data_IF_661463233472
#
_entry.id   IF_661463233472
#
_cell.length_a   1.000
_cell.length_b   1.000
_cell.length_c   1.000
_cell.angle_alpha   90.00
_cell.angle_beta   90.00
_cell.angle_gamma   90.00
#
_symmetry.space_group_name_H-M   'P 1'
#
loop_
_entity.id
_entity.type
_entity.pdbx_description
1 polymer ?
#
# COMPACT_ATOMS: atom_id res chain seq x y z
N UNK A 1 6.63 8.99 -6.57
CA UNK A 1 5.13 9.46 -6.73
C UNK A 1 4.75 9.78 -5.42
N UNK A 2 4.93 9.75 -4.23
CA UNK A 2 3.64 9.96 -3.33
C UNK A 2 4.31 11.06 -2.55
N UNK A 3 5.96 11.27 -2.60
CA UNK A 3 6.65 12.30 -2.22
C UNK A 3 5.96 13.80 -2.74
N UNK A 4 5.33 13.56 -4.22
CA UNK A 4 5.51 14.67 -4.84
C UNK A 4 3.96 15.41 -4.29
N UNK A 5 2.89 14.65 -4.55
CA UNK A 5 1.36 14.33 -3.62
C UNK A 5 1.44 14.73 -2.97
N UNK A 6 2.13 14.71 -1.67
CA UNK A 6 2.50 15.05 -0.37
C UNK A 6 3.14 16.40 -0.12
N UNK A 7 3.97 16.94 -0.98
CA UNK A 7 4.61 18.08 -1.01
C UNK A 7 3.46 19.03 -1.35
N UNK A 8 2.49 18.51 -2.80
CA UNK A 8 1.76 19.73 -3.09
C UNK A 8 0.36 19.68 -1.82
N UNK A 9 -0.12 18.46 -1.47
CA UNK A 9 -1.43 18.61 -0.53
C UNK A 9 -0.33 19.80 0.85
N UNK A 10 0.48 19.31 1.05
CA UNK A 10 1.48 20.30 2.24
C UNK A 10 1.53 22.41 1.84
N UNK A 11 1.79 22.16 0.77
CA UNK A 11 1.70 23.47 -0.07
C UNK A 11 0.04 24.00 0.21
N UNK A 12 -1.17 23.11 -0.22
CA UNK A 12 -2.17 23.58 -0.13
C UNK A 12 -2.97 24.12 0.86
N UNK A 13 -2.56 23.06 2.24
CA UNK A 13 -2.76 22.85 3.62
C UNK A 13 -1.81 24.12 4.13
N UNK A 14 -1.12 24.64 3.59
CA UNK A 14 -0.16 25.71 4.69
C UNK A 14 -0.69 27.27 4.40
N UNK A 15 -1.21 27.23 3.03
CA UNK A 15 -1.91 28.42 2.37
C UNK A 15 -3.49 29.10 3.11
N UNK A 16 -3.75 28.30 3.39
CA UNK A 16 -5.46 27.94 4.36
C UNK A 16 -5.35 27.80 5.73
N UNK A 17 -4.18 27.74 6.18
CA UNK A 17 -3.34 27.81 8.04
C UNK A 17 -3.85 29.20 8.01
N UNK A 18 -4.38 29.42 8.77
CA UNK A 18 -4.37 30.78 9.28
C UNK A 18 -5.06 31.81 9.12
N UNK A 19 -5.91 31.12 8.13
CA UNK A 19 -7.44 32.03 8.08
C UNK A 19 -8.02 32.16 8.33
N UNK A 20 -8.87 32.85 9.27
CA UNK A 20 -10.19 32.75 10.67
C UNK A 20 -10.84 32.67 9.90
N UNK A 21 -11.25 32.79 8.51
CA UNK A 21 -12.59 32.32 8.00
C UNK A 21 -12.34 31.59 6.07
N UNK A 22 -12.73 30.75 6.16
CA UNK A 22 -12.62 30.33 4.59
C UNK A 22 -13.95 30.79 3.77
N UNK A 23 -13.82 31.41 2.38
CA UNK A 23 -15.14 31.66 1.83
C UNK A 23 -15.42 30.37 0.54
N UNK A 24 -16.49 30.62 0.40
CA UNK A 24 -16.49 29.59 -0.67
C UNK A 24 -15.79 29.47 -2.03
N UNK A 25 -15.03 30.71 -2.23
CA UNK A 25 -13.93 30.73 -3.24
C UNK A 25 -12.90 30.13 -2.81
N UNK A 26 -12.07 30.34 -1.50
CA UNK A 26 -11.06 29.85 -1.19
C UNK A 26 -11.05 28.09 -0.90
N UNK A 27 -12.58 27.54 -0.57
CA UNK A 27 -13.10 26.41 -0.98
C UNK A 27 -12.31 25.81 -2.10
N UNK A 28 -13.18 26.32 -3.27
CA UNK A 28 -13.13 26.03 -4.67
C UNK A 28 -11.95 26.04 -5.26
N UNK A 29 -11.35 27.06 -4.77
CA UNK A 29 -9.74 26.91 -5.15
C UNK A 29 -9.00 25.54 -4.31
N UNK A 30 -8.71 25.49 -3.78
CA UNK A 30 -8.34 24.30 -2.81
C UNK A 30 -8.36 22.88 -3.49
N UNK A 31 -9.94 23.25 -3.94
CA UNK A 31 -10.85 21.83 -4.63
C UNK A 31 -10.40 21.70 -5.80
N UNK A 32 -9.83 22.96 -6.59
CA UNK A 32 -9.29 22.76 -7.85
C UNK A 32 -7.64 22.41 -7.92
N UNK A 33 -7.08 22.68 -6.97
CA UNK A 33 -5.66 22.54 -6.41
C UNK A 33 -6.12 20.64 -6.15
N UNK A 34 -6.55 20.35 -5.40
CA UNK A 34 -6.59 18.80 -5.06
C UNK A 34 -6.88 18.12 -6.20
N UNK A 35 -7.91 18.49 -7.08
CA UNK A 35 -7.96 17.79 -8.55
C UNK A 35 -6.62 17.91 -9.13
N UNK A 36 -5.99 19.00 -9.48
CA UNK A 36 -4.57 18.60 -10.30
C UNK A 36 -3.77 17.79 -9.59
N UNK A 37 -3.98 17.90 -8.14
CA UNK A 37 -2.58 16.87 -7.64
C UNK A 37 -3.19 15.42 -7.83
N UNK A 38 -4.14 15.31 -7.92
CA UNK A 38 -4.42 14.01 -8.33
C UNK A 38 -4.79 13.59 -9.31
N UNK A 39 -4.72 14.07 -10.38
CA UNK A 39 -4.58 13.93 -12.02
C UNK A 39 -3.21 13.92 -12.22
N UNK A 40 -2.38 14.74 -11.92
CA UNK A 40 -1.14 14.60 -12.04
C UNK A 40 -0.26 13.34 -11.19
N UNK A 41 -0.72 12.85 -10.20
CA UNK A 41 -0.62 11.59 -9.54
C UNK A 41 -1.18 10.29 -10.56
N UNK A 42 -1.72 10.56 -11.33
CA UNK A 42 -2.50 9.31 -12.51
C UNK A 42 -3.45 8.68 -11.39
N UNK A 43 -3.84 9.38 -10.73
CA UNK A 43 -5.59 8.98 -10.21
C UNK A 43 -6.70 8.80 -11.36
N UNK A 44 -7.24 8.57 -11.90
CA UNK A 44 -8.33 8.20 -12.97
C UNK A 44 -9.33 9.21 -12.56
N UNK A 45 -9.89 9.99 -13.45
CA UNK A 45 -10.70 10.65 -13.25
C UNK A 45 -12.08 10.95 -12.95
N UNK A 46 -12.68 9.48 -12.87
CA UNK A 46 -13.65 9.27 -12.55
C UNK A 46 -13.55 9.06 -11.04
N UNK A 47 -13.03 8.67 -10.67
CA UNK A 47 -11.97 8.35 -8.88
C UNK A 47 -11.80 9.88 -8.45
N UNK A 48 -11.37 11.01 -9.25
CA UNK A 48 -11.13 12.43 -8.53
C UNK A 48 -12.35 12.86 -8.81
N UNK A 49 -13.29 12.79 -9.65
CA UNK A 49 -14.50 13.64 -9.95
C UNK A 49 -15.38 13.24 -8.61
N UNK A 50 -15.10 12.04 -8.17
CA UNK A 50 -16.18 11.62 -7.62
C UNK A 50 -15.96 11.71 -5.63
N UNK A 51 -14.21 12.37 -5.70
CA UNK A 51 -13.84 12.68 -4.18
C UNK A 51 -13.68 13.83 -4.06
N UNK A 52 -13.38 14.97 -5.33
CA UNK A 52 -13.81 15.96 -5.50
C UNK A 52 -15.35 16.86 -4.97
N UNK A 53 -16.21 15.87 -5.49
CA UNK A 53 -17.89 16.50 -5.56
C UNK A 53 -18.03 16.04 -4.11
N UNK A 54 -17.90 15.04 -3.15
CA UNK A 54 -17.68 14.46 -1.72
C UNK A 54 -17.21 15.76 -0.58
N UNK A 55 -15.97 16.03 -0.96
CA UNK A 55 -15.23 17.26 -0.51
C UNK A 55 -15.95 17.93 -0.60
N UNK A 56 -16.65 18.81 -1.66
CA UNK A 56 -17.08 20.20 -2.00
C UNK A 56 -18.61 20.05 -0.78
N UNK A 57 -19.50 18.58 -1.26
CA UNK A 57 -20.72 18.69 -0.53
C UNK A 57 -19.98 19.05 1.35
N UNK A 58 -19.29 17.75 1.67
CA UNK A 58 -19.22 17.78 3.00
C UNK A 58 -18.43 19.42 3.74
N UNK A 59 -18.05 20.16 2.83
CA UNK A 59 -17.34 21.35 2.93
C UNK A 59 -18.28 22.32 3.03
N UNK A 60 -19.35 22.16 2.68
CA UNK A 60 -20.46 23.38 2.55
C UNK A 60 -21.61 23.27 3.92
N UNK A 61 -21.56 21.95 3.76
CA UNK A 61 -23.10 21.44 5.23
C UNK A 61 -21.78 21.19 6.57
N UNK A 62 -20.65 22.07 6.36
CA UNK A 62 -19.86 22.01 7.86
C UNK A 62 -20.47 23.08 8.64
N UNK A 63 -21.06 23.59 9.34
CA UNK A 63 -21.58 24.29 10.73
C UNK A 63 -20.17 24.04 11.42
N UNK A 64 -19.30 25.50 11.01
CA UNK A 64 -18.03 25.22 11.84
C UNK A 64 -17.70 25.26 13.34
N UNK A 65 -17.58 23.74 13.61
CA UNK A 65 -17.64 23.34 15.19
C UNK A 65 -16.41 24.35 15.68
N UNK A 66 -16.89 24.96 16.89
CA UNK A 66 -15.98 26.32 17.49
C UNK A 66 -15.13 25.60 18.05
N UNK A 67 -14.61 24.56 18.18
CA UNK A 67 -13.36 23.68 18.77
C UNK A 67 -12.30 23.77 17.44
N UNK A 68 -12.20 24.03 15.98
CA UNK A 68 -11.22 24.00 15.05
C UNK A 68 -11.32 24.41 14.04
N UNK A 69 -10.55 25.28 14.10
CA UNK A 69 -10.51 26.66 12.92
C UNK A 69 -10.90 25.74 11.72
N UNK A 70 -11.43 27.12 10.49
CA UNK A 70 -12.08 26.13 9.17
C UNK A 70 -11.24 25.36 8.79
N UNK A 71 -9.98 25.97 8.83
CA UNK A 71 -8.99 25.57 7.75
C UNK A 71 -8.61 24.33 8.16
N UNK A 72 -8.69 23.72 9.57
CA UNK A 72 -8.52 22.33 9.80
C UNK A 72 -9.51 21.37 9.73
N UNK A 73 -10.95 21.93 9.81
CA UNK A 73 -11.83 21.30 9.82
C UNK A 73 -11.96 20.88 7.47
N UNK A 74 -11.41 21.50 6.64
CA UNK A 74 -11.51 21.25 5.51
C UNK A 74 -10.01 20.22 4.90
N UNK A 75 -8.96 20.55 5.96
CA UNK A 75 -7.97 19.36 5.50
C UNK A 75 -8.45 18.00 6.40
N UNK A 76 -9.55 18.22 7.24
CA UNK A 76 -9.89 16.77 7.90
C UNK A 76 -10.92 16.17 7.28
N UNK A 77 -11.59 16.91 6.76
CA UNK A 77 -12.47 16.68 5.31
C UNK A 77 -11.55 15.61 3.98
N UNK A 78 -10.84 16.37 4.12
CA UNK A 78 -9.97 15.77 2.78
C UNK A 78 -9.10 14.64 3.39
N UNK A 79 -8.45 14.53 4.42
CA UNK A 79 -8.03 13.63 4.47
C UNK A 79 -8.85 12.49 4.49
N UNK A 80 -10.28 12.10 5.84
CA UNK A 80 -11.08 11.20 5.41
C UNK A 80 -11.60 11.24 4.26
N UNK A 81 -11.76 11.58 3.07
CA UNK A 81 -12.66 11.66 1.73
C UNK A 81 -11.18 10.88 0.94
N UNK A 82 -9.94 10.83 1.48
CA UNK A 82 -8.85 10.18 0.80
C UNK A 82 -8.70 8.63 1.73
N UNK A 83 -8.67 8.56 2.69
CA UNK A 83 -8.85 7.62 3.41
C UNK A 83 -9.88 6.54 2.89
N UNK A 84 -11.18 6.87 3.28
CA UNK A 84 -12.20 6.53 2.05
C UNK A 84 -11.91 5.95 0.76
N UNK A 85 -11.58 6.63 -0.18
CA UNK A 85 -11.32 6.73 -1.33
C UNK A 85 -10.21 5.39 -1.68
N UNK A 86 -9.05 5.16 -0.24
CA UNK A 86 -8.14 3.72 -0.40
C UNK A 86 -8.92 2.59 0.40
N UNK A 87 -10.18 2.83 0.63
CA UNK A 87 -10.86 1.83 1.32
C UNK A 87 -11.39 1.36 2.43
N UNK A 88 -10.82 2.76 3.78
CA UNK A 88 -11.37 2.94 4.65
C UNK A 88 -10.48 2.56 5.58
N UNK A 89 -11.16 1.07 5.96
CA UNK A 89 -10.42 -0.01 6.98
C UNK A 89 -9.24 -0.59 6.64
N UNK A 90 -8.40 -0.88 7.16
CA UNK A 90 -6.82 -1.68 6.81
C UNK A 90 -7.61 -2.89 7.06
N UNK A 91 -7.56 -3.85 5.95
CA UNK A 91 -8.14 -5.54 6.29
C UNK A 91 -6.96 -6.07 6.95
N UNK A 92 -7.68 -6.80 7.70
CA UNK A 92 -7.09 -8.17 8.70
C UNK A 92 -6.14 -9.10 7.42
N UNK A 93 -5.45 -9.56 7.85
CA UNK A 93 -5.21 -10.88 6.86
C UNK A 93 -5.89 -12.41 7.76
N UNK A 94 -6.45 -12.60 6.58
CA UNK A 94 -7.54 -13.89 7.27
C UNK A 94 -6.46 -14.78 7.29
N UNK A 95 -6.36 -15.97 8.52
CA UNK A 95 -5.35 -17.02 8.58
C UNK A 95 -5.72 -18.13 7.50
N UNK A 96 -5.79 -18.93 7.27
CA UNK A 96 -5.99 -20.54 6.48
C UNK A 96 -6.35 -21.44 8.18
N UNK A 97 -7.58 -22.14 8.09
CA UNK A 97 -8.07 -23.14 8.54
C UNK A 97 -6.85 -23.86 8.51
N UNK A 98 -6.08 -24.52 7.81
CA UNK A 98 -5.44 -25.23 7.74
C UNK A 98 -3.63 -24.58 7.29
N UNK A 99 -2.91 -24.58 8.04
CA UNK A 99 -1.89 -23.84 8.03
C UNK A 99 -0.69 -24.76 6.56
N UNK A 100 -0.24 -23.85 6.19
CA UNK A 100 0.32 -22.65 6.30
C UNK A 100 -0.56 -21.52 5.57
N UNK A 101 -0.84 -20.25 6.10
CA UNK A 101 -1.49 -19.24 5.26
C UNK A 101 -0.55 -18.88 4.12
N UNK A 102 -0.66 -18.93 2.68
CA UNK A 102 -0.11 -18.37 1.54
C UNK A 102 -0.27 -17.12 1.46
N UNK A 103 0.48 -16.42 0.97
CA UNK A 103 0.72 -14.82 0.32
C UNK A 103 1.51 -14.94 -0.57
N UNK A 104 1.02 -14.06 -1.76
CA UNK A 104 1.69 -14.20 -3.06
C UNK A 104 1.76 -12.95 -3.40
N UNK A 105 2.89 -12.51 -3.09
CA UNK A 105 4.04 -11.08 -3.73
C UNK A 105 3.60 -11.07 -5.16
N UNK A 106 2.61 -10.10 -5.86
CA UNK A 106 2.36 -9.98 -6.63
C UNK A 106 2.34 -8.32 -7.17
N UNK A 107 2.51 -8.16 -8.49
CA UNK A 107 3.08 -6.83 -9.22
C UNK A 107 4.07 -6.30 -10.12
N UNK A 108 4.24 -5.22 -10.20
CA UNK A 108 5.35 -5.00 -11.54
C UNK A 108 6.51 -5.44 -11.06
N UNK A 109 7.51 -5.07 -12.03
CA UNK A 109 8.82 -4.50 -11.66
C UNK A 109 9.10 -3.60 -11.17
N UNK A 110 10.39 -3.88 -10.27
CA UNK A 110 10.25 -2.61 -9.15
C UNK A 110 9.48 -2.71 -8.34
N UNK A 111 8.27 -2.56 -8.13
CA UNK A 111 7.62 -2.35 -7.21
C UNK A 111 7.88 -2.60 -5.50
N UNK A 112 8.80 -3.16 -5.18
CA UNK A 112 9.58 -3.75 -4.17
C UNK A 112 8.96 -4.81 -3.62
N UNK A 113 8.41 -5.63 -4.37
CA UNK A 113 8.02 -7.49 -3.53
C UNK A 113 9.04 -8.25 -3.16
N UNK A 114 10.32 -7.95 -3.28
CA UNK A 114 11.07 -8.95 -2.61
C UNK A 114 11.31 -8.13 -1.10
N UNK A 115 11.49 -7.23 -1.45
CA UNK A 115 12.03 -6.37 -0.43
C UNK A 115 10.67 -6.17 0.94
N UNK A 116 9.22 -5.70 0.75
CA UNK A 116 8.45 -6.50 1.22
C UNK A 116 7.49 -7.85 1.42
N UNK A 117 8.01 -8.49 1.06
CA UNK A 117 8.03 -9.92 1.24
C UNK A 117 8.81 -10.61 2.56
N UNK A 118 10.61 -9.58 2.70
CA UNK A 118 10.90 -9.37 3.71
C UNK A 118 10.38 -9.14 4.92
N UNK A 119 9.87 -7.67 4.53
CA UNK A 119 9.35 -6.85 5.56
C UNK A 119 8.29 -7.83 6.24
N UNK A 120 7.01 -8.08 5.67
CA UNK A 120 6.16 -8.57 5.93
C UNK A 120 6.36 -9.96 6.65
N UNK A 121 7.54 -11.08 6.28
CA UNK A 121 7.71 -11.82 7.17
C UNK A 121 8.34 -11.52 8.66
N UNK A 122 9.21 -10.14 8.94
CA UNK A 122 9.69 -9.71 10.03
C UNK A 122 8.11 -9.64 10.76
N UNK A 123 7.51 -8.89 9.92
CA UNK A 123 6.56 -8.42 10.73
C UNK A 123 5.08 -9.54 11.13
N UNK A 124 5.28 -10.89 10.44
CA UNK A 124 4.85 -12.27 10.94
C UNK A 124 5.47 -12.67 12.70
N UNK A 125 6.72 -12.59 12.02
CA UNK A 125 7.86 -13.21 12.87
C UNK A 125 7.75 -12.87 14.28
N UNK A 126 7.24 -11.09 14.82
CA UNK A 126 7.03 -10.17 15.83
C UNK A 126 5.98 -10.66 16.71
N UNK A 127 4.27 -11.20 15.33
CA UNK A 127 3.24 -11.19 15.73
C UNK A 127 3.35 -13.10 16.37
N UNK A 128 4.52 -13.84 16.51
CA UNK A 128 4.47 -14.81 17.05
C UNK A 128 4.35 -16.46 16.28
N UNK A 129 4.23 -15.57 14.77
CA UNK A 129 4.45 -16.85 13.53
C UNK A 129 5.50 -16.93 13.06
N UNK A 130 5.69 -18.04 12.38
CA UNK A 130 6.60 -18.93 11.73
C UNK A 130 6.89 -18.97 10.52
N UNK A 131 6.83 -18.35 9.63
CA UNK A 131 6.79 -17.55 8.17
C UNK A 131 8.29 -18.23 8.16
N UNK A 132 8.12 -18.64 6.20
CA UNK A 132 8.89 -19.57 5.18
C UNK A 132 8.70 -18.35 4.07
N UNK A 133 9.87 -18.19 3.86
CA UNK A 133 9.96 -17.08 2.15
C UNK A 133 10.12 -18.23 1.09
N UNK A 134 9.49 -17.94 -0.25
CA UNK A 134 9.78 -19.08 -1.40
C UNK A 134 10.36 -17.88 -2.34
N UNK A 135 11.86 -17.80 -2.95
CA UNK A 135 11.87 -17.36 -3.89
C UNK A 135 11.90 -17.76 -5.08
N UNK A 136 10.52 -17.29 -6.08
CA UNK A 136 10.30 -17.63 -7.28
C UNK A 136 10.66 -16.44 -8.21
N UNK A 137 10.85 -15.40 -8.02
CA UNK A 137 11.80 -14.91 -9.29
C UNK A 137 12.72 -15.68 -9.95
N UNK A 138 13.02 -16.61 -10.60
CA UNK A 138 14.03 -17.81 -10.79
C UNK A 138 14.71 -16.58 -12.72
N UNK A 139 13.64 -15.72 -12.71
CA UNK A 139 13.98 -14.83 -14.20
C UNK A 139 15.44 -14.13 -13.56
N UNK A 140 15.18 -13.73 -12.13
CA UNK A 140 16.64 -12.57 -12.10
C UNK A 140 17.14 -13.70 -10.69
N UNK A 141 18.48 -14.15 -10.73
CA UNK A 141 19.01 -14.80 -9.81
C UNK A 141 19.70 -14.16 -9.18
N UNK A 142 19.70 -12.98 -8.96
CA UNK A 142 20.33 -11.96 -8.28
C UNK A 142 19.22 -11.68 -6.83
N UNK A 143 17.32 -11.83 -7.94
CA UNK A 143 16.58 -11.61 -7.47
C UNK A 143 16.25 -12.95 -5.82
N UNK A 144 16.33 -13.79 -6.39
CA UNK A 144 16.73 -14.98 -4.85
C UNK A 144 17.48 -14.91 -3.68
N UNK A 145 18.58 -14.59 -4.58
CA UNK A 145 20.01 -14.33 -3.23
C UNK A 145 19.57 -13.13 -2.66
N UNK A 146 19.05 -12.14 -3.39
CA UNK A 146 18.47 -11.02 -2.59
C UNK A 146 17.99 -11.31 -1.15
N UNK A 147 16.22 -12.12 -1.17
CA UNK A 147 15.51 -12.77 -0.84
C UNK A 147 16.49 -13.55 0.55
N UNK A 148 17.46 -13.99 -0.04
CA UNK A 148 18.13 -15.04 0.65
C UNK A 148 18.96 -14.32 1.88
N UNK A 149 19.69 -13.15 1.80
CA UNK A 149 19.92 -12.35 2.24
C UNK A 149 19.56 -11.70 3.37
N UNK A 150 17.67 -11.14 3.22
CA UNK A 150 17.19 -10.56 3.69
C UNK A 150 16.95 -11.61 4.77
N UNK A 151 16.22 -12.64 4.41
CA UNK A 151 15.69 -13.27 5.24
C UNK A 151 16.83 -14.08 6.07
N UNK A 152 18.17 -14.14 6.04
CA UNK A 152 18.77 -14.00 6.94
C UNK A 152 19.28 -13.29 8.06
N UNK A 153 19.06 -11.83 7.64
CA UNK A 153 19.24 -10.93 8.24
C UNK A 153 18.03 -11.24 9.53
N UNK A 154 16.74 -11.69 8.96
CA UNK A 154 15.42 -11.19 10.21
C UNK A 154 15.54 -12.98 10.81
N UNK A 155 16.68 -14.00 10.55
CA UNK A 155 16.28 -15.12 10.71
C UNK A 155 15.55 -16.03 10.35
N UNK A 156 14.04 -15.27 8.88
CA UNK A 156 13.39 -16.37 8.36
C UNK A 156 13.98 -16.99 7.35
N UNK A 157 13.73 -18.41 7.56
CA UNK A 157 14.20 -19.34 6.29
C UNK A 157 13.54 -19.37 4.54
N UNK A 158 14.66 -19.50 3.73
CA UNK A 158 13.82 -19.45 2.74
C UNK A 158 14.58 -20.14 1.57
N UNK A 159 13.06 -20.55 0.72
CA UNK A 159 12.87 -21.88 0.08
C UNK A 159 13.43 -21.42 -1.32
N UNK A 160 14.00 -21.76 -2.19
CA UNK A 160 13.61 -21.44 -3.75
C UNK A 160 14.56 -22.79 -4.34
N UNK A 161 14.58 -23.15 -5.41
CA UNK A 161 14.83 -24.34 -6.35
C UNK A 161 14.93 -23.20 -7.63
N UNK A 162 16.06 -24.16 -8.79
CA UNK A 162 16.02 -23.90 -10.37
C UNK A 162 14.56 -24.50 -10.69
N UNK A 163 14.00 -23.62 -11.99
CA UNK A 163 13.57 -24.73 -13.10
C UNK A 163 12.14 -23.45 -12.86
N UNK A 164 10.69 -24.29 -12.63
CA UNK A 164 10.04 -23.30 -12.70
C UNK A 164 8.92 -23.20 -11.51
N UNK A 165 8.62 -21.33 -11.81
CA UNK A 165 8.44 -21.11 -10.52
C UNK A 165 7.20 -21.10 -9.98
N UNK A 166 6.48 -21.57 -10.52
CA UNK A 166 5.06 -22.72 -10.09
C UNK A 166 5.36 -24.08 -9.61
N UNK A 167 6.00 -24.49 -9.84
CA UNK A 167 6.52 -26.11 -9.46
C UNK A 167 7.52 -25.34 -7.99
N UNK A 168 8.52 -24.63 -8.04
CA UNK A 168 8.99 -23.87 -6.89
C UNK A 168 8.42 -23.41 -5.57
N UNK A 169 7.12 -22.88 -6.00
CA UNK A 169 6.14 -22.09 -4.95
C UNK A 169 5.58 -23.53 -4.54
N UNK A 170 4.56 -24.54 -5.38
CA UNK A 170 4.27 -25.86 -4.87
C UNK A 170 4.76 -26.48 -3.67
N UNK A 171 6.35 -27.02 -4.09
CA UNK A 171 7.49 -26.98 -3.45
C UNK A 171 7.83 -26.48 -2.21
N UNK A 172 7.39 -25.12 -2.27
CA UNK A 172 7.87 -24.85 -0.93
C UNK A 172 6.88 -24.13 0.19
N UNK A 173 5.17 -25.19 -0.46
CA UNK A 173 4.30 -25.41 0.22
C UNK A 173 4.50 -26.42 1.08
N UNK A 174 4.60 -27.42 0.30
CA UNK A 174 5.01 -29.00 1.18
C UNK A 174 6.19 -28.82 1.89
N UNK A 175 7.38 -27.97 2.08
CA UNK A 175 8.47 -27.72 2.73
C UNK A 175 7.43 -27.01 4.01
N UNK A 176 6.99 -25.90 3.77
CA UNK A 176 6.48 -25.25 5.04
C UNK A 176 5.41 -26.38 5.85
N UNK A 177 4.91 -26.72 4.74
CA UNK A 177 4.01 -27.84 5.83
C UNK A 177 4.71 -29.06 6.59
N UNK A 178 5.80 -28.93 5.77
CA UNK A 178 7.20 -30.42 6.50
C UNK A 178 7.58 -29.93 7.55
N UNK A 179 8.12 -28.62 7.49
CA UNK A 179 9.32 -28.54 8.40
C UNK A 179 7.77 -26.94 9.99
N UNK A 180 7.01 -27.33 9.98
CA UNK A 180 5.39 -26.98 10.89
C UNK A 180 5.44 -25.42 10.83
N UNK A 181 5.84 -24.50 9.50
CA UNK A 181 5.90 -23.05 9.45
C UNK A 181 4.02 -23.22 9.30
N UNK A 182 3.83 -21.58 9.72
CA UNK A 182 2.83 -21.41 9.49
C UNK A 182 1.56 -20.35 8.83
N UNK A 183 2.98 -19.40 7.89
CA UNK A 183 3.20 -18.45 7.17
C UNK A 183 3.61 -19.03 5.50
N UNK A 184 3.44 -19.16 4.68
CA UNK A 184 4.29 -18.94 3.31
C UNK A 184 4.03 -18.19 2.52
N UNK A 185 5.13 -17.43 2.17
CA UNK A 185 5.56 -15.61 1.65
C UNK A 185 5.91 -16.19 0.37
N UNK A 186 5.62 -15.86 -0.86
CA UNK A 186 5.84 -16.15 -2.47
C UNK A 186 6.46 -14.91 -2.39
N UNK A 187 7.71 -14.82 -3.16
CA UNK A 187 8.09 -13.71 -3.61
C UNK A 187 8.41 -14.25 -5.29
N UNK A 188 7.50 -13.49 -6.46
CA UNK A 188 7.40 -13.74 -7.45
C UNK A 188 7.84 -12.72 -8.62
N UNK A 189 8.41 -13.30 -9.54
CA UNK A 189 8.84 -12.05 -10.58
C UNK A 189 7.89 -11.37 -10.73
N UNK A 190 8.59 -9.91 -11.21
CA UNK A 190 7.37 -8.72 -11.58
C UNK A 190 7.40 -8.69 -13.17
N UNK A 191 6.10 -9.02 -13.72
CA UNK A 191 5.83 -8.59 -15.60
C UNK A 191 5.25 -7.52 -15.61
N UNK A 192 5.33 -6.99 -16.36
CA UNK A 192 4.22 -5.89 -17.44
C UNK A 192 3.61 -6.75 -18.12
N UNK A 193 2.43 -5.67 -17.72
CA UNK A 193 1.13 -6.60 -18.95
C UNK A 193 1.18 -6.42 -20.39
N UNK A 194 2.18 -6.45 -20.57
CA UNK A 194 2.79 -6.86 -22.39
C UNK A 194 3.37 -7.85 -22.55
N UNK A 195 4.12 -8.78 -21.39
CA UNK A 195 4.76 -9.85 -21.05
C UNK A 195 4.09 -10.97 -21.28
N UNK A 196 3.89 -11.25 -22.28
CA UNK A 196 2.76 -12.65 -22.65
C UNK A 196 3.89 -14.02 -22.92
#
# INVERSE_FOLDING_TARGET
MFDSLSTRFEGIFKRIRGKGRLTQEDVDEVLAEIRTALLDADVNVSVVRAVVGRIREAAVGVEVSKALDPAQQVIKIVNNELVAMLGGETLKITYASKPPTVVLMAGLQGAGKTTNAAKLANWFKSQGRQPLLVGADLQRPAAVEQLRTLGAQIGVPVFSEEGDPVRTAARGLAEAQRIGRDVLIVDTAGRLAIDS
#
